data_IF_423927422655
#
_entry.id   IF_423927422655
#
_cell.length_a   1.000
_cell.length_b   1.000
_cell.length_c   1.000
_cell.angle_alpha   90.00
_cell.angle_beta   90.00
_cell.angle_gamma   90.00
#
_symmetry.space_group_name_H-M   'P 1'
#
loop_
_entity.id
_entity.type
_entity.pdbx_description
1 polymer ?
#
# COMPACT_ATOMS: atom_id res chain seq x y z
N UNK A 1 -8.18 -4.02 -15.63
CA UNK A 1 -6.66 -3.96 -15.34
C UNK A 1 -6.08 -5.04 -14.98
N UNK A 2 -4.38 -5.14 -15.74
CA UNK A 2 -4.05 -6.28 -15.33
C UNK A 2 -3.64 -6.39 -14.42
N UNK A 3 -3.26 -7.15 -13.67
CA UNK A 3 -3.00 -8.06 -12.64
C UNK A 3 -1.68 -8.49 -12.83
N UNK A 4 -0.21 -8.24 -12.65
CA UNK A 4 0.90 -8.98 -12.92
C UNK A 4 1.03 -9.46 -11.85
N UNK A 5 0.59 -11.09 -12.40
CA UNK A 5 1.41 -11.83 -11.29
C UNK A 5 1.83 -13.21 -12.34
N UNK A 6 3.23 -12.82 -12.76
CA UNK A 6 3.75 -13.71 -13.05
C UNK A 6 4.89 -14.42 -12.81
N UNK A 7 4.94 -15.69 -12.46
CA UNK A 7 6.18 -16.49 -12.39
C UNK A 7 7.39 -16.13 -11.76
N UNK A 8 7.54 -17.20 -11.19
CA UNK A 8 8.65 -17.28 -10.29
C UNK A 8 10.23 -15.82 -10.85
N UNK A 9 10.19 -15.24 -10.99
CA UNK A 9 11.20 -14.41 -11.01
C UNK A 9 11.88 -13.65 -9.40
N UNK A 10 12.54 -14.27 -8.85
CA UNK A 10 13.20 -13.78 -7.54
C UNK A 10 12.65 -12.05 -7.39
N UNK A 11 11.63 -11.73 -6.85
CA UNK A 11 11.22 -10.31 -6.87
C UNK A 11 12.01 -9.64 -5.95
N UNK A 12 13.07 -8.62 -6.71
CA UNK A 12 13.99 -7.75 -5.99
C UNK A 12 13.24 -7.28 -4.73
N UNK A 13 13.21 -6.99 -3.65
CA UNK A 13 12.97 -6.51 -2.50
C UNK A 13 13.84 -5.37 -2.46
N UNK A 14 13.29 -4.19 -2.90
CA UNK A 14 13.46 -2.44 -2.93
C UNK A 14 13.70 -1.95 -1.26
N UNK A 15 12.89 -2.60 -0.81
CA UNK A 15 12.58 -2.18 0.87
C UNK A 15 12.84 -3.68 1.54
N UNK A 16 13.52 -3.55 2.64
CA UNK A 16 13.80 -5.07 3.32
C UNK A 16 13.91 -3.97 5.06
N UNK A 17 12.81 -4.32 5.92
CA UNK A 17 13.35 -4.40 7.31
C UNK A 17 13.46 -5.54 8.15
N UNK A 18 14.27 -5.32 8.94
CA UNK A 18 15.05 -6.89 9.62
C UNK A 18 14.91 -6.02 11.04
N UNK A 19 14.16 -6.73 12.16
CA UNK A 19 13.92 -6.71 13.54
C UNK A 19 13.81 -5.11 13.48
N UNK A 20 12.79 -4.43 12.77
CA UNK A 20 13.00 -2.63 13.26
C UNK A 20 12.16 -2.48 14.38
N UNK A 21 12.47 -1.62 15.12
CA UNK A 21 11.90 -1.25 16.60
C UNK A 21 12.56 0.44 16.72
N UNK A 22 11.07 0.89 16.73
CA UNK A 22 10.92 1.79 17.47
C UNK A 22 10.07 2.23 18.92
N UNK A 23 11.14 2.70 19.81
CA UNK A 23 10.79 2.72 21.26
C UNK A 23 11.03 4.55 21.38
N UNK A 24 10.09 5.10 21.80
CA UNK A 24 10.17 6.97 22.18
C UNK A 24 10.48 6.61 24.15
N UNK A 25 11.67 7.49 24.42
CA UNK A 25 11.76 7.61 25.23
C UNK A 25 13.48 7.34 25.81
N UNK A 26 13.94 8.19 26.76
CA UNK A 26 15.39 8.26 26.96
C UNK A 26 16.12 6.77 27.21
N UNK A 27 14.94 6.16 28.00
CA UNK A 27 15.85 5.06 28.58
C UNK A 27 15.56 3.79 27.61
N UNK A 28 14.71 3.80 25.97
CA UNK A 28 14.54 2.89 25.42
C UNK A 28 14.97 1.98 24.78
N UNK A 29 16.34 2.59 24.05
CA UNK A 29 17.35 1.43 23.79
C UNK A 29 18.35 0.82 24.82
N UNK A 30 18.25 1.06 26.09
CA UNK A 30 18.80 0.14 27.25
C UNK A 30 17.60 -0.55 28.02
N UNK A 31 16.93 -0.75 27.93
CA UNK A 31 15.94 -1.53 28.63
C UNK A 31 15.56 -2.69 27.11
N UNK A 32 15.46 -2.02 26.04
CA UNK A 32 15.47 -3.18 25.05
C UNK A 32 16.55 -4.17 24.70
N UNK A 33 17.99 -3.64 25.12
CA UNK A 33 19.42 -4.28 25.21
C UNK A 33 19.13 -5.31 26.29
N UNK A 34 18.53 -5.07 27.43
CA UNK A 34 18.68 -5.61 28.91
C UNK A 34 17.31 -6.78 28.84
N UNK A 35 16.74 -6.68 27.95
CA UNK A 35 15.34 -7.35 27.67
C UNK A 35 15.66 -8.13 26.75
N UNK A 36 16.91 -8.24 25.84
CA UNK A 36 16.86 -9.15 24.68
C UNK A 36 16.28 -9.13 23.56
N UNK A 37 15.91 -7.54 23.30
CA UNK A 37 14.42 -7.67 22.30
C UNK A 37 13.03 -7.98 22.71
N UNK A 38 13.21 -8.19 23.86
CA UNK A 38 12.12 -8.96 24.53
C UNK A 38 10.74 -7.85 25.01
N UNK A 39 9.90 -7.36 23.97
CA UNK A 39 8.89 -5.83 24.61
C UNK A 39 7.10 -5.98 25.17
N UNK A 40 7.89 -5.93 26.84
CA UNK A 40 6.73 -6.17 27.45
C UNK A 40 6.50 -4.29 27.40
N UNK A 41 5.07 -3.90 27.28
CA UNK A 41 4.66 -3.03 26.66
C UNK A 41 3.91 -1.89 27.83
N UNK A 42 3.73 -3.20 28.93
CA UNK A 42 3.47 -2.45 30.12
C UNK A 42 4.35 -1.73 31.36
N UNK A 43 5.85 -2.90 31.24
CA UNK A 43 7.12 -2.81 31.59
C UNK A 43 7.66 -1.31 30.93
N UNK A 44 7.48 -1.04 29.79
CA UNK A 44 8.15 -0.05 29.05
C UNK A 44 7.57 1.43 29.93
N UNK A 45 5.92 1.27 29.52
CA UNK A 45 4.97 2.27 29.85
C UNK A 45 5.34 2.71 31.00
N UNK A 46 5.68 2.10 32.43
CA UNK A 46 5.25 1.93 33.51
C UNK A 46 7.53 2.66 33.65
N UNK A 47 7.99 2.83 32.85
CA UNK A 47 9.27 3.40 32.73
C UNK A 47 9.34 4.69 31.82
N UNK A 48 8.21 5.12 31.49
CA UNK A 48 8.42 6.18 30.70
C UNK A 48 8.11 5.96 29.40
N UNK A 49 8.84 5.28 28.66
CA UNK A 49 8.36 4.46 27.08
C UNK A 49 7.89 4.12 26.08
N UNK A 50 7.37 4.71 25.58
CA UNK A 50 5.95 4.58 24.43
C UNK A 50 6.74 3.39 23.18
N UNK A 51 5.99 2.01 23.18
CA UNK A 51 6.06 1.54 22.04
C UNK A 51 5.67 1.76 21.09
N UNK A 52 6.56 2.62 19.69
CA UNK A 52 5.70 2.50 18.02
C UNK A 52 6.11 1.39 17.58
N UNK A 53 7.09 0.79 17.11
CA UNK A 53 7.28 -0.39 16.41
C UNK A 53 8.15 -1.45 17.46
N UNK A 54 7.70 -2.59 17.16
CA UNK A 54 7.64 -3.99 17.57
C UNK A 54 8.25 -4.66 17.25
N UNK A 55 9.61 -5.06 16.47
CA UNK A 55 10.67 -6.14 15.90
C UNK A 55 9.95 -6.40 14.55
N UNK A 56 9.68 -5.34 13.64
CA UNK A 56 8.69 -5.06 12.32
C UNK A 56 9.64 -6.06 11.76
N UNK A 57 9.46 -7.10 10.61
CA UNK A 57 10.36 -7.59 9.72
C UNK A 57 9.62 -7.83 8.33
N UNK A 58 10.11 -7.23 7.27
CA UNK A 58 8.91 -7.37 5.83
C UNK A 58 10.05 -7.00 5.00
N UNK A 59 9.68 -7.36 3.51
CA UNK A 59 9.72 -6.97 2.34
C UNK A 59 8.53 -6.36 1.41
N UNK A 60 9.43 -4.96 0.45
CA UNK A 60 8.76 -4.91 -0.42
C UNK A 60 9.20 -4.85 -1.54
N UNK A 61 8.85 -5.13 -2.71
CA UNK A 61 9.39 -6.09 -3.75
C UNK A 61 9.09 -4.66 -5.01
N UNK A 62 9.76 -4.50 -6.03
CA UNK A 62 9.99 -3.74 -7.36
C UNK A 62 8.18 -3.50 -7.66
N UNK A 63 7.82 -2.42 -7.85
CA UNK A 63 6.21 -2.23 -8.26
C UNK A 63 5.51 -2.72 -7.56
N UNK A 64 5.74 -3.14 -6.31
CA UNK A 64 4.36 -3.79 -5.39
C UNK A 64 4.09 -2.22 -4.69
N UNK A 65 2.40 -2.46 -4.29
CA UNK A 65 2.23 -1.63 -3.12
C UNK A 65 1.64 -2.83 -2.10
N UNK A 66 2.92 -2.27 -1.04
CA UNK A 66 2.57 -2.69 0.16
C UNK A 66 1.58 -1.83 1.22
N UNK A 67 0.61 -2.13 1.77
CA UNK A 67 -0.65 -1.04 2.57
C UNK A 67 0.05 -2.01 3.31
N UNK A 68 0.00 -0.46 4.69
CA UNK A 68 0.40 -0.80 5.79
C UNK A 68 -0.95 -0.73 6.74
N UNK A 69 -1.92 -1.41 7.43
CA UNK A 69 -3.18 -0.83 8.18
C UNK A 69 -3.13 -1.48 9.59
N UNK A 70 -4.04 -0.85 10.08
CA UNK A 70 -4.50 -1.28 11.45
C UNK A 70 -5.11 -0.12 12.30
N UNK A 71 -5.52 0.29 13.38
CA UNK A 71 -6.45 1.11 14.13
C UNK A 71 -5.50 2.22 14.62
N UNK A 72 -6.04 3.32 15.21
CA UNK A 72 -5.27 4.40 15.40
C UNK A 72 -4.42 4.19 16.84
N UNK A 73 -3.05 4.60 16.45
CA UNK A 73 -2.24 4.65 17.14
C UNK A 73 -1.34 2.88 17.04
N UNK A 74 -1.65 2.00 16.42
CA UNK A 74 -0.72 0.53 16.30
C UNK A 74 0.00 0.95 15.75
N UNK A 75 1.12 1.94 15.30
CA UNK A 75 2.39 2.51 15.19
C UNK A 75 2.89 2.45 13.61
N UNK A 76 1.73 2.18 12.26
CA UNK A 76 1.64 2.72 11.21
C UNK A 76 2.69 3.81 10.43
N UNK A 77 1.96 5.06 10.90
CA UNK A 77 3.31 6.11 10.37
C UNK A 77 4.17 6.89 11.13
N UNK A 78 4.66 5.79 11.90
CA UNK A 78 6.14 5.60 13.33
C UNK A 78 6.85 4.61 12.22
N UNK A 79 6.40 3.71 11.92
CA UNK A 79 7.05 2.71 11.12
C UNK A 79 7.15 3.15 9.29
N UNK A 80 6.26 4.49 8.89
CA UNK A 80 6.47 4.47 7.59
C UNK A 80 8.39 5.51 8.15
N UNK A 81 7.91 6.36 8.72
CA UNK A 81 8.85 7.54 9.40
C UNK A 81 10.03 7.21 9.39
N UNK A 82 10.08 5.48 10.38
CA UNK A 82 11.63 4.99 10.48
C UNK A 82 12.01 4.36 9.12
N UNK A 83 11.17 3.86 8.03
CA UNK A 83 11.83 3.28 6.47
C UNK A 83 12.11 4.69 5.67
N UNK A 84 11.50 5.68 6.06
CA UNK A 84 11.97 7.03 5.31
C UNK A 84 13.23 7.78 5.86
N UNK A 85 13.74 7.48 7.22
CA UNK A 85 14.76 7.61 7.77
C UNK A 85 14.23 9.59 8.41
N UNK A 86 12.94 9.78 8.52
CA UNK A 86 12.16 11.09 9.38
C UNK A 86 12.69 10.48 10.69
N UNK A 87 12.18 9.70 10.94
CA UNK A 87 12.79 9.16 12.70
C UNK A 87 13.70 8.23 12.47
N UNK A 88 14.39 8.53 13.70
CA UNK A 88 15.34 7.16 13.71
C UNK A 88 14.79 6.07 14.54
N UNK A 89 15.13 4.58 14.05
CA UNK A 89 14.87 3.62 14.94
C UNK A 89 15.73 3.34 16.48
N UNK A 90 15.30 2.87 17.35
CA UNK A 90 15.73 2.00 18.32
C UNK A 90 16.94 0.78 18.15
N UNK A 91 16.62 0.42 17.35
CA UNK A 91 17.12 -1.12 17.10
C UNK A 91 16.55 -1.73 15.59
N UNK A 92 17.34 -2.68 14.78
CA UNK A 92 17.10 -3.55 13.81
C UNK A 92 18.03 -2.78 12.65
N UNK A 93 17.99 -2.85 11.03
CA UNK A 93 17.87 -2.83 9.86
C UNK A 93 16.99 -2.05 8.93
N UNK A 94 17.08 -1.37 8.09
CA UNK A 94 16.78 -1.27 7.23
C UNK A 94 17.50 -1.00 5.98
N UNK A 95 16.84 -1.61 5.01
CA UNK A 95 17.75 -1.66 3.57
C UNK A 95 16.85 -0.82 2.56
N UNK A 96 17.81 -0.34 1.83
CA UNK A 96 17.07 0.46 0.22
C UNK A 96 17.77 0.09 -0.63
N UNK A 97 17.30 -1.12 -1.75
CA UNK A 97 17.82 -1.31 -2.93
C UNK A 97 19.33 -1.83 -2.07
N UNK A 98 19.02 -2.82 -1.01
CA UNK A 98 20.36 -3.80 -0.72
C UNK A 98 21.24 -2.79 0.16
N UNK A 99 20.83 -1.38 0.43
CA UNK A 99 22.02 -0.48 0.92
C UNK A 99 21.65 -0.21 2.39
N UNK A 100 21.83 -0.23 3.71
CA UNK A 100 21.64 -0.01 4.92
C UNK A 100 21.28 0.92 5.23
N UNK A 101 20.60 1.50 5.17
CA UNK A 101 19.69 3.10 5.60
C UNK A 101 20.29 3.40 6.39
N UNK A 102 20.55 2.53 7.32
CA UNK A 102 21.05 3.43 9.18
C UNK A 102 22.39 3.48 8.87
N UNK A 103 23.37 2.45 8.41
CA UNK A 103 24.80 3.17 8.13
C UNK A 103 24.85 4.42 7.11
N UNK A 104 24.28 5.26 6.62
CA UNK A 104 23.92 6.07 5.43
C UNK A 104 24.70 7.87 6.41
N UNK A 105 25.75 8.24 5.75
CA UNK A 105 25.91 9.57 6.29
C UNK A 105 24.73 10.36 6.12
N UNK A 106 24.73 11.61 6.65
CA UNK A 106 23.73 12.33 5.98
C UNK A 106 23.88 12.70 4.66
N UNK A 107 24.70 13.12 4.10
CA UNK A 107 25.45 13.76 2.56
C UNK A 107 24.57 12.02 1.93
N UNK A 108 24.72 10.96 2.45
CA UNK A 108 23.43 10.19 1.44
C UNK A 108 22.68 9.97 1.75
N UNK A 109 21.95 10.34 2.96
CA UNK A 109 20.83 10.22 2.87
C UNK A 109 19.88 11.14 2.18
N UNK A 110 20.54 12.71 2.36
CA UNK A 110 19.80 13.89 1.70
C UNK A 110 19.74 13.51 0.10
N UNK A 111 20.78 12.65 -0.44
CA UNK A 111 20.80 12.29 -1.72
C UNK A 111 19.99 11.41 -1.79
N UNK A 112 19.64 9.77 -1.45
CA UNK A 112 18.84 9.23 -1.26
C UNK A 112 17.33 9.85 -1.53
N UNK A 113 17.18 10.45 -0.41
CA UNK A 113 15.48 11.26 -0.45
C UNK A 113 15.30 11.89 -1.60
N UNK A 114 16.09 12.57 -2.09
CA UNK A 114 15.64 13.48 -3.04
C UNK A 114 15.74 12.87 -4.50
N UNK A 115 16.17 11.51 -5.06
CA UNK A 115 16.34 11.23 -5.74
C UNK A 115 15.57 9.71 -6.12
N UNK A 116 15.17 9.30 -4.93
CA UNK A 116 14.42 7.94 -5.08
C UNK A 116 13.40 8.39 -3.71
N UNK A 117 13.15 8.79 -3.16
CA UNK A 117 11.87 8.51 -2.35
C UNK A 117 10.81 9.84 -2.65
N UNK A 118 9.93 9.54 -3.00
CA UNK A 118 8.69 10.69 -2.61
C UNK A 118 7.76 10.28 -1.89
N UNK A 119 7.28 11.52 -1.08
CA UNK A 119 6.06 10.99 0.08
C UNK A 119 5.03 12.54 -0.10
N UNK A 120 4.12 11.61 0.62
CA UNK A 120 2.65 12.18 0.46
C UNK A 120 2.53 12.13 2.27
N UNK A 121 2.05 12.90 2.63
CA UNK A 121 1.59 13.48 4.09
C UNK A 121 0.07 13.88 4.48
N UNK A 122 -0.41 13.12 5.58
CA UNK A 122 -2.06 13.04 6.00
C UNK A 122 -2.20 14.51 5.90
N UNK A 123 -1.28 15.60 5.97
CA UNK A 123 -2.38 16.96 6.07
C UNK A 123 -1.58 18.07 5.31
N UNK A 124 -1.75 17.15 3.16
CA UNK A 124 -0.99 17.39 2.90
C UNK A 124 0.52 18.36 2.87
N UNK A 125 0.70 18.65 4.06
CA UNK A 125 2.09 19.85 4.06
C UNK A 125 2.67 20.60 2.87
N UNK A 126 1.32 21.36 2.34
CA UNK A 126 1.75 22.51 1.39
C UNK A 126 1.80 23.67 1.93
N UNK A 127 3.21 24.00 1.37
CA UNK A 127 3.51 25.89 1.51
C UNK A 127 2.89 26.95 1.35
N UNK A 128 1.91 27.30 2.02
CA UNK A 128 0.56 28.04 2.16
C UNK A 128 0.96 29.49 1.43
N UNK A 129 2.48 30.01 1.38
CA UNK A 129 2.76 31.41 0.66
C UNK A 129 3.07 30.85 -0.47
N UNK A 130 2.97 29.85 -0.93
CA UNK A 130 3.59 29.17 -2.54
C UNK A 130 2.21 29.00 -3.26
N UNK A 131 2.14 29.40 -4.69
CA UNK A 131 1.30 28.61 -5.65
C UNK A 131 0.92 27.08 -5.68
N UNK A 132 -0.02 26.59 -6.52
CA UNK A 132 0.31 25.07 -6.95
C UNK A 132 1.61 24.55 -7.96
N UNK A 133 2.10 25.82 -8.66
CA UNK A 133 2.98 25.79 -9.69
C UNK A 133 4.40 25.16 -8.56
N UNK A 134 4.42 26.61 -7.98
CA UNK A 134 5.46 26.69 -6.70
C UNK A 134 5.74 25.30 -5.83
N UNK A 135 4.59 24.68 -5.47
CA UNK A 135 4.58 24.04 -4.47
C UNK A 135 5.03 22.75 -5.03
N UNK A 136 5.00 22.34 -6.19
CA UNK A 136 5.03 21.29 -7.57
C UNK A 136 6.41 21.43 -7.58
N UNK A 137 7.06 22.66 -8.21
CA UNK A 137 8.29 22.32 -8.75
C UNK A 137 9.41 22.50 -6.96
N UNK A 138 9.37 22.80 -6.16
CA UNK A 138 9.85 22.99 -5.03
C UNK A 138 10.80 22.10 -4.96
N UNK A 139 10.34 20.84 -4.46
CA UNK A 139 11.57 19.82 -4.63
C UNK A 139 12.44 19.41 -5.45
N UNK A 140 12.64 19.91 -6.71
CA UNK A 140 13.25 20.05 -8.15
C UNK A 140 14.17 21.09 -7.54
N UNK A 141 13.50 22.30 -7.44
CA UNK A 141 14.52 23.62 -7.18
C UNK A 141 15.38 23.10 -5.67
N UNK A 142 15.09 22.40 -4.54
CA UNK A 142 15.60 21.84 -3.58
C UNK A 142 16.66 20.80 -3.94
N UNK A 143 16.42 20.11 -5.03
CA UNK A 143 17.54 19.12 -5.74
C UNK A 143 18.69 20.17 -6.53
N UNK A 144 18.29 21.45 -7.05
CA UNK A 144 19.35 22.15 -7.54
C UNK A 144 19.25 22.51 -9.45
N UNK A 145 17.89 21.92 -9.47
CA UNK A 145 17.28 22.17 -10.85
C UNK A 145 16.81 23.52 -11.33
N UNK A 146 17.12 24.38 -12.25
CA UNK A 146 17.24 25.33 -12.71
C UNK A 146 15.54 25.59 -12.32
N UNK A 147 14.99 26.99 -12.16
CA UNK A 147 13.73 27.63 -12.22
C UNK A 147 13.24 27.66 -13.32
N UNK A 148 13.25 27.91 -14.66
CA UNK A 148 12.92 27.01 -15.91
C UNK A 148 12.47 25.82 -15.76
N UNK A 149 13.46 24.62 -15.63
CA UNK A 149 12.97 23.07 -15.83
C UNK A 149 12.37 23.17 -14.76
N UNK A 150 12.26 23.53 -13.62
CA UNK A 150 11.79 23.16 -12.50
C UNK A 150 10.13 23.33 -12.52
N UNK A 151 10.55 24.38 -13.32
CA UNK A 151 8.95 25.27 -13.68
C UNK A 151 7.78 24.67 -14.98
N UNK A 152 8.71 23.77 -16.07
CA UNK A 152 8.32 23.28 -16.61
C UNK A 152 7.52 21.53 -16.13
N UNK A 153 8.67 20.88 -15.68
CA UNK A 153 8.31 19.73 -14.57
C UNK A 153 6.92 19.76 -14.14
N UNK A 154 6.59 21.12 -13.39
CA UNK A 154 5.59 21.26 -12.56
C UNK A 154 4.37 21.55 -13.40
N UNK A 155 4.84 22.36 -14.01
CA UNK A 155 3.34 22.09 -15.23
C UNK A 155 2.68 20.94 -15.91
N UNK A 156 3.70 20.36 -15.99
CA UNK A 156 3.32 18.76 -16.62
C UNK A 156 2.82 17.92 -15.61
N UNK A 157 3.54 17.95 -14.35
CA UNK A 157 3.02 17.21 -13.30
C UNK A 157 1.07 17.60 -12.98
N UNK A 158 1.33 19.12 -13.00
CA UNK A 158 -0.13 19.60 -12.36
C UNK A 158 -1.05 19.27 -13.89
N UNK A 159 -0.76 18.88 -15.05
CA UNK A 159 -1.44 18.60 -15.84
C UNK A 159 -2.10 16.59 -15.08
N UNK A 160 -0.83 16.15 -15.45
CA UNK A 160 -1.40 15.18 -15.20
C UNK A 160 -2.37 14.13 -13.61
N UNK A 161 -2.06 15.66 -12.78
CA UNK A 161 -3.40 15.28 -11.76
C UNK A 161 -4.70 16.36 -11.92
N UNK A 162 -4.74 16.56 -12.88
CA UNK A 162 -5.78 17.37 -13.52
C UNK A 162 -6.15 18.37 -12.79
N UNK A 163 -5.22 19.36 -12.48
CA UNK A 163 -4.93 21.01 -12.14
C UNK A 163 -4.91 22.28 -13.37
N UNK A 164 -5.25 21.46 -14.70
CA UNK A 164 -5.07 22.67 -15.41
C UNK A 164 -5.87 23.87 -15.07
N UNK A 165 -5.20 24.75 -15.22
CA UNK A 165 -5.97 26.31 -14.79
C UNK A 165 -5.98 26.51 -13.43
N UNK A 166 -5.16 25.74 -12.72
CA UNK A 166 -5.41 26.21 -11.39
C UNK A 166 -3.44 26.42 -10.73
N UNK A 167 -2.46 26.52 -11.83
CA UNK A 167 -1.23 26.97 -11.53
C UNK A 167 -0.78 27.78 -10.88
N UNK A 168 -1.51 29.13 -11.02
CA UNK A 168 -1.26 30.56 -9.93
C UNK A 168 -2.56 30.39 -8.61
N UNK A 169 -2.94 29.29 -8.32
CA UNK A 169 -4.15 29.46 -6.94
C UNK A 169 -2.73 28.71 -6.33
N UNK A 170 -2.98 29.58 -4.65
CA UNK A 170 -2.86 29.21 -2.99
C UNK A 170 -3.60 28.06 -2.61
N UNK A 171 -2.96 27.45 -1.41
CA UNK A 171 -3.58 26.37 -1.17
C UNK A 171 -4.81 26.62 -0.09
N UNK A 172 -4.83 27.83 0.34
CA UNK A 172 -6.31 28.38 1.11
C UNK A 172 -7.12 28.22 -0.83
N UNK A 173 -7.19 28.32 -2.00
CA UNK A 173 -8.03 28.57 -2.67
C UNK A 173 -8.66 27.51 -2.77
N UNK A 174 -8.27 26.35 -3.11
CA UNK A 174 -8.11 24.77 -3.37
C UNK A 174 -9.39 23.74 -2.78
N UNK A 175 -10.07 22.87 -3.06
CA UNK A 175 -10.50 21.50 -1.92
C UNK A 175 -10.11 21.01 -1.80
N UNK A 176 -9.64 20.32 -0.77
CA UNK A 176 -9.13 19.45 -0.02
C UNK A 176 -8.84 18.32 -0.98
N UNK A 177 -9.46 17.99 -1.94
CA UNK A 177 -9.06 17.09 -2.77
C UNK A 177 -8.01 17.45 -3.87
N UNK A 178 -8.16 18.98 -4.25
CA UNK A 178 -7.67 19.27 -5.04
C UNK A 178 -6.17 19.97 -4.52
N UNK A 179 -5.90 20.31 -2.84
CA UNK A 179 -4.98 20.17 -2.22
C UNK A 179 -4.04 18.79 -2.24
N UNK A 180 -4.39 17.68 -1.93
CA UNK A 180 -4.06 16.48 -1.99
C UNK A 180 -3.48 16.31 -3.44
N UNK A 181 -4.00 16.36 -4.72
CA UNK A 181 -3.58 16.42 -6.21
C UNK A 181 -2.33 16.86 -6.10
N UNK A 182 -2.23 18.11 -5.44
CA UNK A 182 -1.10 19.47 -5.09
C UNK A 182 0.41 18.36 -4.26
N UNK A 183 0.04 17.97 -3.78
CA UNK A 183 0.91 16.65 -2.76
C UNK A 183 1.23 15.84 -3.73
N UNK A 184 0.18 15.12 -4.23
CA UNK A 184 0.71 14.27 -5.27
C UNK A 184 1.25 14.53 -6.07
N UNK A 185 1.29 15.56 -7.26
CA UNK A 185 1.86 15.91 -7.70
C UNK A 185 3.72 16.60 -7.32
N UNK A 186 3.50 16.99 -6.45
CA UNK A 186 4.90 17.30 -6.22
C UNK A 186 5.70 16.37 -5.03
N UNK A 187 5.19 15.74 -4.85
CA UNK A 187 5.85 14.42 -4.31
C UNK A 187 6.44 13.47 -5.72
N UNK A 188 5.97 13.48 -6.75
CA UNK A 188 6.02 12.65 -8.39
C UNK A 188 7.07 13.52 -8.97
N UNK A 189 7.05 14.88 -9.05
CA UNK A 189 7.78 15.83 -9.70
C UNK A 189 9.30 15.24 -9.65
N UNK A 190 9.87 14.58 -8.56
CA UNK A 190 10.94 14.45 -8.49
C UNK A 190 11.29 13.14 -9.86
N UNK A 191 10.21 11.87 -9.67
CA UNK A 191 10.63 10.74 -10.40
C UNK A 191 10.97 9.48 -9.60
N UNK A 192 10.40 9.58 -7.93
CA UNK A 192 10.91 9.07 -7.01
C UNK A 192 10.74 7.16 -7.64
N UNK A 193 11.37 6.25 -7.32
CA UNK A 193 11.61 4.91 -7.23
C UNK A 193 10.39 4.44 -6.19
N UNK A 194 10.59 5.14 -5.38
CA UNK A 194 9.76 4.69 -3.84
C UNK A 194 8.99 5.80 -3.71
N UNK A 195 7.80 5.23 -3.14
CA UNK A 195 6.72 6.27 -3.14
C UNK A 195 5.97 5.81 -1.35
N UNK A 196 5.70 7.04 -0.57
CA UNK A 196 5.86 7.20 0.65
C UNK A 196 4.38 7.40 1.10
N UNK A 197 3.16 7.00 1.25
CA UNK A 197 1.91 7.80 1.34
C UNK A 197 1.43 7.60 3.06
N UNK A 198 1.53 8.68 3.71
CA UNK A 198 1.16 8.54 5.00
C UNK A 198 -0.42 8.97 5.16
N UNK A 199 -1.67 7.64 5.29
CA UNK A 199 -3.01 8.15 5.30
C UNK A 199 -3.45 9.67 4.05
N UNK A 200 -3.31 9.47 2.88
CA UNK A 200 -3.02 10.11 1.81
C UNK A 200 -4.83 10.67 1.58
N UNK A 201 -5.74 10.34 1.86
CA UNK A 201 -6.89 10.26 1.62
C UNK A 201 -8.05 10.32 3.70
N UNK A 202 -7.31 10.64 4.23
CA UNK A 202 -7.91 10.42 5.69
C UNK A 202 -8.52 11.69 5.56
N UNK A 203 -8.68 13.08 5.13
CA UNK A 203 -8.88 14.63 5.32
C UNK A 203 -10.22 14.47 3.94
N UNK A 204 -10.09 13.81 4.02
CA UNK A 204 -11.73 13.77 2.45
C UNK A 204 -12.86 13.31 2.46
N UNK A 205 -13.66 14.11 2.48
CA UNK A 205 -15.00 13.25 2.10
C UNK A 205 -15.05 12.23 1.31
N UNK A 206 -16.04 11.33 1.84
CA UNK A 206 -16.30 10.01 1.44
C UNK A 206 -16.00 9.80 -0.49
N UNK A 207 -16.92 11.08 -1.02
CA UNK A 207 -17.12 11.06 -2.53
C UNK A 207 -15.58 11.64 -3.16
N UNK A 208 -15.00 12.33 -2.68
CA UNK A 208 -13.99 12.74 -3.50
C UNK A 208 -12.74 11.57 -3.17
N UNK A 209 -12.78 11.15 -1.34
CA UNK A 209 -11.71 10.00 -1.45
C UNK A 209 -11.86 9.07 -2.66
N UNK A 210 -13.35 8.62 -2.83
CA UNK A 210 -13.48 7.13 -4.06
C UNK A 210 -12.57 7.69 -5.30
N UNK A 211 -12.99 9.00 -5.69
CA UNK A 211 -13.03 9.69 -7.07
C UNK A 211 -11.03 9.65 -6.66
N UNK A 212 -10.80 9.93 -5.87
CA UNK A 212 -8.98 10.20 -5.71
C UNK A 212 -8.55 8.86 -5.77
N UNK A 213 -8.98 7.92 -5.17
CA UNK A 213 -8.41 6.32 -5.59
C UNK A 213 -8.42 6.33 -6.52
N UNK A 214 -9.51 6.40 -7.56
CA UNK A 214 -9.43 5.72 -8.85
C UNK A 214 -8.51 6.49 -9.74
N UNK A 215 -8.23 7.86 -9.69
CA UNK A 215 -7.18 8.13 -9.84
C UNK A 215 -5.81 8.43 -9.50
N UNK A 216 -5.38 7.43 -8.39
CA UNK A 216 -4.37 7.08 -7.67
C UNK A 216 -3.93 5.54 -8.21
N UNK A 217 -5.19 5.02 -8.93
CA UNK A 217 -5.08 3.64 -9.13
C UNK A 217 -4.66 3.86 -10.92
N UNK A 218 -5.07 4.23 -11.38
CA UNK A 218 -4.86 5.30 -13.03
C UNK A 218 -3.01 5.44 -13.04
N UNK A 219 -2.90 6.25 -11.99
CA UNK A 219 -1.57 7.39 -11.94
C UNK A 219 -0.59 5.67 -11.67
N UNK A 220 -0.92 5.01 -10.64
CA UNK A 220 0.08 3.63 -10.46
C UNK A 220 0.22 2.72 -11.55
N UNK A 221 -0.75 2.75 -12.65
CA UNK A 221 -1.24 1.69 -13.56
C UNK A 221 -0.41 2.47 -14.62
N UNK A 222 0.40 3.70 -14.79
CA UNK A 222 1.18 4.30 -16.23
C UNK A 222 2.70 4.18 -15.31
N UNK A 223 2.46 4.83 -14.23
CA UNK A 223 3.94 4.97 -13.77
C UNK A 223 4.62 3.76 -12.49
N UNK A 224 4.22 2.82 -12.53
CA UNK A 224 4.32 1.70 -12.41
C UNK A 224 5.45 1.57 -10.67
N UNK A 225 5.17 2.16 -9.94
CA UNK A 225 6.35 2.96 -8.83
C UNK A 225 6.18 1.83 -7.45
N UNK A 226 6.95 1.26 -6.41
CA UNK A 226 7.06 0.95 -5.62
C UNK A 226 6.40 1.79 -4.40
N UNK A 227 5.35 0.87 -3.84
CA UNK A 227 4.96 1.66 -3.14
C UNK A 227 4.37 1.13 -1.52
N UNK A 228 4.92 2.46 -0.35
CA UNK A 228 4.03 1.83 1.27
C UNK A 228 3.11 2.83 1.60
N UNK A 229 2.20 2.44 1.79
CA UNK A 229 1.11 2.90 1.81
C UNK A 229 0.37 2.98 3.24
N UNK A 230 0.16 3.76 3.77
CA UNK A 230 -0.39 3.92 5.48
C UNK A 230 -1.84 4.14 5.52
N UNK A 231 -2.71 3.11 5.83
CA UNK A 231 -3.75 3.68 6.12
C UNK A 231 -4.82 2.57 7.44
N UNK A 232 -5.83 3.32 7.72
CA UNK A 232 -6.67 2.82 8.58
C UNK A 232 -7.96 2.33 7.92
N UNK A 233 -8.28 2.75 6.79
CA UNK A 233 -9.32 1.99 6.60
C UNK A 233 -8.88 0.99 5.87
N UNK A 234 -9.70 -0.44 5.94
CA UNK A 234 -9.70 -1.91 5.55
C UNK A 234 -10.56 -1.45 4.22
N UNK A 235 -11.28 -1.03 3.86
CA UNK A 235 -11.98 -1.22 1.97
C UNK A 235 -10.64 -0.52 1.01
N UNK A 236 -10.00 0.46 1.58
CA UNK A 236 -9.03 1.10 1.36
C UNK A 236 -7.55 0.36 0.67
N UNK A 237 -7.49 -0.70 1.73
CA UNK A 237 -6.79 -1.34 1.39
C UNK A 237 -6.67 -2.28 1.18
N UNK A 238 -7.87 -3.53 0.58
CA UNK A 238 -8.69 -3.92 -0.23
C UNK A 238 -8.36 -3.62 -1.37
N UNK A 239 -8.67 -2.50 -1.83
CA UNK A 239 -9.13 -2.23 -2.81
C UNK A 239 -7.55 -1.23 -4.01
N UNK A 240 -6.63 -1.17 -3.09
CA UNK A 240 -5.34 -0.34 -3.58
C UNK A 240 -4.11 -1.18 -3.18
N UNK A 241 -3.99 -2.17 -2.75
CA UNK A 241 -2.74 -3.29 -2.35
C UNK A 241 -2.45 -4.52 -2.99
N UNK A 242 -0.92 -4.71 -3.50
CA UNK A 242 -1.00 -6.13 -3.71
C UNK A 242 -0.76 -6.96 -2.78
N UNK A 243 -0.67 -6.01 -1.58
CA UNK A 243 -0.34 -6.96 -0.16
C UNK A 243 -0.58 -5.75 1.05
N UNK A 244 -1.15 -6.67 2.36
CA UNK A 244 -1.69 -5.92 3.50
C UNK A 244 -0.96 -6.21 4.32
N UNK A 245 -0.08 -5.82 5.06
CA UNK A 245 0.15 -5.65 6.54
C UNK A 245 -0.64 -5.10 7.71
N UNK A 246 -1.20 -5.90 8.27
CA UNK A 246 -1.54 -5.59 9.78
C UNK A 246 -1.28 -5.48 10.52
N UNK A 247 -1.50 -4.05 11.16
CA UNK A 247 -0.46 -3.70 12.69
C UNK A 247 -1.45 -3.61 13.50
N UNK A 248 -0.86 -4.22 14.68
CA UNK A 248 -1.75 -3.91 16.13
C UNK A 248 -0.25 -3.70 17.30
N UNK A 249 -0.59 -2.52 18.17
CA UNK A 249 0.71 -2.49 19.03
C UNK A 249 1.86 -2.29 18.90
N UNK A 250 2.45 -1.90 17.45
CA UNK A 250 3.72 -2.14 17.16
C UNK A 250 4.20 -2.93 16.08
N UNK A 251 3.76 -4.33 16.47
CA UNK A 251 3.71 -5.24 15.56
C UNK A 251 2.41 -5.66 14.57
N UNK A 252 3.70 -6.50 13.80
CA UNK A 252 3.15 -6.90 12.65
C UNK A 252 2.25 -8.22 12.40
N UNK A 253 0.81 -8.28 12.43
CA UNK A 253 -0.08 -9.52 13.08
C UNK A 253 -0.22 -10.52 11.43
N UNK A 254 0.00 -9.92 10.81
CA UNK A 254 -0.06 -10.28 9.16
C UNK A 254 0.45 -9.66 8.03
N UNK A 255 0.96 -10.42 7.38
CA UNK A 255 1.26 -10.02 5.79
C UNK A 255 0.58 -10.97 4.37
N UNK A 256 -0.10 -10.65 3.66
CA UNK A 256 -0.60 -11.47 2.63
C UNK A 256 -1.41 -10.65 1.54
N UNK A 257 -1.80 -11.03 0.42
CA UNK A 257 -2.54 -11.03 -0.40
C UNK A 257 -4.02 -10.27 0.26
N UNK A 258 -4.95 -9.34 -0.41
CA UNK A 258 -6.09 -9.11 0.38
C UNK A 258 -7.16 -10.25 0.56
N UNK A 259 -7.24 -11.61 -0.55
CA UNK A 259 -7.76 -12.67 -0.99
C UNK A 259 -7.11 -13.55 0.51
N UNK A 260 -5.93 -13.62 0.53
CA UNK A 260 -5.68 -14.52 1.89
C UNK A 260 -5.74 -14.26 3.17
N UNK A 261 -6.00 -12.55 3.32
CA UNK A 261 -6.29 -11.71 4.21
C UNK A 261 -7.51 -12.17 5.14
N UNK A 262 -8.51 -12.25 4.25
CA UNK A 262 -10.02 -12.60 3.93
C UNK A 262 -10.34 -13.98 4.03
N UNK A 263 -10.10 -14.82 3.64
CA UNK A 263 -9.95 -16.12 3.97
C UNK A 263 -8.98 -16.70 4.66
N UNK A 264 -8.04 -16.41 5.46
CA UNK A 264 -7.03 -17.39 6.45
C UNK A 264 -6.39 -15.88 7.18
N UNK A 265 -7.31 -15.27 8.07
CA UNK A 265 -6.64 -14.70 9.24
C UNK A 265 -6.27 -15.00 10.00
N UNK A 266 -4.87 -14.69 10.07
CA UNK A 266 -3.83 -15.35 11.40
C UNK A 266 -4.24 -15.02 12.61
N UNK A 267 -5.29 -14.24 13.01
CA UNK A 267 -5.58 -13.98 14.44
C UNK A 267 -6.95 -13.53 14.69
N UNK A 268 -7.69 -13.61 16.09
CA UNK A 268 -8.63 -12.95 16.10
C UNK A 268 -8.36 -11.54 15.78
N UNK A 269 -8.04 -10.83 15.54
CA UNK A 269 -7.76 -9.27 15.68
C UNK A 269 -8.01 -8.91 13.77
N UNK A 270 -6.86 -9.88 13.01
CA UNK A 270 -7.44 -9.53 11.57
C UNK A 270 -8.66 -9.97 11.40
N UNK A 271 -9.06 -10.89 12.01
CA UNK A 271 -10.48 -11.51 11.38
C UNK A 271 -11.69 -10.11 12.03
N UNK A 272 -11.62 -9.18 12.45
CA UNK A 272 -12.30 -8.76 13.18
C UNK A 272 -12.66 -7.47 11.99
N UNK A 273 -11.42 -7.38 10.99
CA UNK A 273 -11.74 -6.74 9.79
C UNK A 273 -12.56 -7.01 9.15
N UNK A 274 -12.21 -8.58 9.05
CA UNK A 274 -12.59 -9.46 7.53
C UNK A 274 -13.98 -9.59 7.91
N UNK A 275 -14.57 -9.67 9.23
CA UNK A 275 -16.03 -9.94 9.42
C UNK A 275 -17.08 -9.90 8.43
N UNK A 276 -17.34 -8.24 8.36
CA UNK A 276 -17.81 -7.61 7.24
C UNK A 276 -17.62 -7.59 6.02
N UNK A 277 -16.54 -7.52 5.13
CA UNK A 277 -16.05 -7.61 4.23
C UNK A 277 -17.26 -8.64 3.42
N UNK A 278 -17.67 -7.97 2.50
CA UNK A 278 -18.41 -8.57 1.30
C UNK A 278 -17.22 -9.28 0.57
N UNK A 279 -17.23 -10.88 0.57
CA UNK A 279 -15.91 -11.77 0.04
C UNK A 279 -15.85 -12.09 -1.76
N UNK A 280 -17.07 -11.52 -2.28
CA UNK A 280 -17.25 -11.48 -3.75
C UNK A 280 -16.73 -10.23 -4.10
N UNK A 281 -16.37 -9.30 -3.72
CA UNK A 281 -16.03 -7.98 -3.94
C UNK A 281 -14.20 -7.87 -4.01
N UNK A 282 -13.60 -9.16 -2.94
CA UNK A 282 -12.17 -8.98 -2.71
C UNK A 282 -11.54 -10.53 -3.66
N UNK A 283 -12.04 -11.42 -3.46
CA UNK A 283 -12.11 -12.43 -3.79
C UNK A 283 -12.01 -13.18 -5.40
N UNK A 284 -10.61 -13.21 -6.20
CA UNK A 284 -11.22 -13.36 -7.46
C UNK A 284 -11.12 -14.79 -7.58
N UNK A 285 -11.36 -15.50 -8.96
CA UNK A 285 -11.85 -16.64 -9.47
C UNK A 285 -10.41 -17.53 -9.17
N UNK A 286 -9.19 -17.46 -9.23
CA UNK A 286 -7.76 -17.67 -8.54
C UNK A 286 -8.20 -18.22 -7.20
N UNK A 287 -8.47 -17.37 -6.16
CA UNK A 287 -8.66 -17.74 -4.94
C UNK A 287 -9.88 -18.81 -4.43
N UNK A 288 -10.45 -18.71 -5.83
CA UNK A 288 -11.77 -20.02 -5.26
C UNK A 288 -11.88 -21.11 -6.17
N UNK A 289 -11.54 -20.94 -7.19
CA UNK A 289 -11.65 -22.22 -7.73
C UNK A 289 -11.38 -23.57 -7.18
N UNK A 290 -11.46 -24.58 -7.45
CA UNK A 290 -10.94 -26.17 -7.39
C UNK A 290 -9.70 -26.57 -8.44
N UNK A 291 -8.80 -27.36 -8.20
CA UNK A 291 -7.87 -27.67 -9.06
C UNK A 291 -8.91 -28.68 -10.24
N UNK A 292 -8.30 -28.92 -11.19
CA UNK A 292 -8.71 -29.24 -12.19
C UNK A 292 -9.37 -30.96 -12.22
N UNK A 293 -8.44 -31.60 -11.75
CA UNK A 293 -8.21 -32.97 -11.18
C UNK A 293 -8.53 -33.62 -12.94
N UNK A 294 -9.44 -34.41 -12.57
CA UNK A 294 -9.82 -35.18 -13.83
C UNK A 294 -10.77 -34.82 -14.45
N UNK A 295 -11.19 -33.69 -14.22
CA UNK A 295 -12.49 -32.88 -14.82
C UNK A 295 -12.13 -32.33 -17.07
N UNK A 296 -12.64 -33.57 -17.41
CA UNK A 296 -12.17 -33.12 -19.21
C UNK A 296 -13.08 -31.79 -19.47
N UNK A 297 -12.62 -31.34 -20.76
CA UNK A 297 -13.50 -30.43 -21.23
C UNK A 297 -14.98 -30.37 -21.47
N UNK A 298 -15.40 -31.34 -21.61
CA UNK A 298 -16.49 -31.79 -21.92
C UNK A 298 -17.52 -31.78 -20.87
N UNK A 299 -16.64 -31.57 -19.34
CA UNK A 299 -17.85 -32.06 -18.31
C UNK A 299 -18.14 -30.28 -17.66
N UNK A 300 -17.28 -29.26 -18.54
CA UNK A 300 -17.02 -27.88 -17.56
C UNK A 300 -18.55 -27.34 -18.78
N UNK A 301 -18.87 -26.18 -18.36
CA UNK A 301 -19.59 -25.01 -18.96
C UNK A 301 -18.82 -24.64 -20.05
N UNK A 302 -19.57 -23.92 -21.53
CA UNK A 302 -18.59 -22.98 -22.36
C UNK A 302 -18.23 -21.87 -22.17
N UNK A 303 -18.71 -21.26 -20.84
CA UNK A 303 -18.69 -20.22 -20.30
C UNK A 303 -17.15 -20.33 -19.34
N UNK A 304 -16.17 -19.47 -19.92
CA UNK A 304 -14.83 -18.98 -19.58
C UNK A 304 -14.77 -18.04 -18.69
N UNK A 305 -14.19 -17.87 -18.07
CA UNK A 305 -13.97 -16.91 -16.69
C UNK A 305 -12.12 -16.88 -16.71
N UNK A 306 -11.86 -15.40 -16.72
CA UNK A 306 -10.34 -14.94 -16.08
C UNK A 306 -10.25 -15.42 -14.90
N UNK A 307 -9.12 -16.19 -14.21
CA UNK A 307 -8.36 -16.53 -13.09
C UNK A 307 -8.67 -14.94 -12.29
N UNK A 308 -7.99 -14.12 -13.01
CA UNK A 308 -7.88 -12.61 -12.09
C UNK A 308 -9.06 -11.90 -12.32
N UNK A 309 -10.68 -12.87 -12.31
CA UNK A 309 -11.66 -12.08 -12.90
C UNK A 309 -12.48 -12.26 -11.24
N UNK A 310 -12.75 -10.71 -10.94
CA UNK A 310 -13.66 -10.38 -9.28
C UNK A 310 -15.01 -11.55 -9.12
N UNK A 311 -15.10 -11.96 -8.10
CA UNK A 311 -15.98 -13.11 -8.21
C UNK A 311 -17.11 -11.86 -8.66
N UNK A 312 -17.29 -11.05 -7.81
CA UNK A 312 -18.97 -10.03 -7.94
C UNK A 312 -18.94 -9.64 -9.42
N UNK A 313 -17.82 -9.60 -10.14
CA UNK A 313 -18.07 -9.70 -11.87
C UNK A 313 -18.33 -10.82 -12.50
N UNK A 314 -18.36 -11.94 -11.98
CA UNK A 314 -19.11 -13.04 -12.57
C UNK A 314 -19.54 -13.99 -11.80
N UNK A 315 -19.59 -13.92 -10.63
CA UNK A 315 -20.86 -14.82 -9.73
C UNK A 315 -22.30 -14.55 -10.63
N UNK A 316 -23.03 -14.06 -10.67
CA UNK A 316 -24.52 -14.55 -11.74
C UNK A 316 -24.33 -14.91 -13.06
N UNK A 317 -23.36 -14.82 -13.85
CA UNK A 317 -23.32 -15.61 -15.05
C UNK A 317 -22.84 -17.03 -14.60
N UNK A 318 -21.55 -17.25 -13.65
CA UNK A 318 -21.52 -18.51 -12.91
C UNK A 318 -22.93 -19.78 -11.90
N UNK A 319 -23.39 -18.34 -11.52
CA UNK A 319 -24.44 -19.54 -10.59
C UNK A 319 -25.74 -19.84 -11.46
N UNK A 320 -25.81 -19.49 -12.98
CA UNK A 320 -26.55 -19.61 -13.84
C UNK A 320 -26.24 -21.29 -14.67
N UNK A 321 -24.90 -21.50 -14.45
CA UNK A 321 -24.43 -22.44 -15.41
C UNK A 321 -24.74 -23.84 -14.49
N UNK A 322 -25.08 -24.75 -14.94
CA UNK A 322 -25.05 -26.24 -14.08
C UNK A 322 -23.69 -27.16 -13.95
N UNK A 323 -23.13 -26.43 -15.04
CA UNK A 323 -21.77 -27.58 -15.10
C UNK A 323 -20.66 -26.43 -14.28
N UNK A 324 -19.34 -27.01 -13.93
CA UNK A 324 -18.29 -26.01 -13.72
C UNK A 324 -18.08 -25.36 -14.78
N UNK A 325 -17.26 -24.11 -13.90
CA UNK A 325 -17.27 -23.01 -15.51
C UNK A 325 -15.74 -22.99 -15.40
N UNK A 326 -15.35 -23.23 -16.43
CA UNK A 326 -13.45 -23.27 -16.51
C UNK A 326 -13.05 -21.75 -16.13
N UNK A 327 -12.12 -22.08 -15.32
CA UNK A 327 -10.64 -20.98 -14.85
C UNK A 327 -9.85 -20.63 -16.07
N UNK A 328 -9.50 -19.56 -16.39
CA UNK A 328 -8.74 -19.59 -17.70
C UNK A 328 -7.44 -18.47 -17.24
N UNK A 329 -6.22 -18.75 -17.40
CA UNK A 329 -4.96 -18.03 -17.62
C UNK A 329 -5.31 -16.76 -18.88
N UNK A 330 -4.19 -15.94 -18.85
CA UNK A 330 -3.71 -15.01 -20.22
C UNK A 330 -4.09 -15.88 -21.72
N UNK A 331 -3.38 -16.72 -21.83
CA UNK A 331 -3.40 -18.14 -22.66
C UNK A 331 -4.18 -18.92 -22.98
N UNK A 332 -5.46 -18.50 -22.26
CA UNK A 332 -6.76 -18.90 -22.53
C UNK A 332 -6.35 -20.33 -22.25
N UNK A 333 -5.30 -20.84 -21.28
CA UNK A 333 -5.31 -22.47 -20.74
C UNK A 333 -6.28 -22.22 -19.62
N UNK A 334 -6.77 -23.67 -19.50
CA UNK A 334 -8.07 -24.24 -18.29
C UNK A 334 -6.79 -24.33 -17.06
N UNK A 335 -6.86 -23.23 -16.02
CA UNK A 335 -5.90 -23.53 -14.95
C UNK A 335 -7.20 -24.35 -13.25
N UNK A 336 -8.13 -23.99 -13.41
CA UNK A 336 -9.07 -24.42 -12.36
C UNK A 336 -10.77 -24.59 -12.87
N UNK A 337 -11.79 -25.03 -11.82
CA UNK A 337 -12.88 -25.03 -12.32
C UNK A 337 -13.51 -24.00 -11.15
N UNK A 338 -14.24 -23.57 -11.50
CA UNK A 338 -15.35 -22.75 -10.53
C UNK A 338 -16.52 -23.34 -10.32
N UNK A 339 -17.23 -24.02 -9.46
CA UNK A 339 -18.59 -24.68 -8.66
C UNK A 339 -19.59 -23.54 -8.79
N UNK A 340 -20.68 -23.52 -9.02
CA UNK A 340 -21.57 -22.28 -8.55
C UNK A 340 -21.96 -23.05 -6.78
N UNK A 341 -21.95 -24.34 -6.26
CA UNK A 341 -21.87 -24.72 -5.20
C UNK A 341 -21.04 -23.96 -4.38
N UNK A 342 -19.77 -23.75 -4.77
CA UNK A 342 -18.64 -22.99 -4.11
C UNK A 342 -19.12 -21.84 -3.70
N UNK A 343 -19.14 -21.11 -4.96
CA UNK A 343 -19.56 -19.89 -5.04
C UNK A 343 -21.18 -19.35 -4.32
N UNK A 344 -21.86 -19.88 -3.91
CA UNK A 344 -23.03 -20.15 -2.92
C UNK A 344 -22.61 -19.95 -1.74
N UNK A 345 -21.73 -20.93 -1.44
CA UNK A 345 -20.78 -21.55 0.14
C UNK A 345 -20.18 -20.22 0.59
N UNK A 346 -19.23 -19.52 -0.40
CA UNK A 346 -19.04 -18.69 -0.34
C UNK A 346 -19.35 -17.21 0.17
N UNK A 347 -20.66 -16.60 -0.76
CA UNK A 347 -21.51 -15.77 -0.39
C UNK A 347 -22.24 -15.89 0.90
N UNK A 348 -22.67 -17.40 1.28
CA UNK A 348 -24.08 -17.58 1.91
C UNK A 348 -23.58 -18.64 2.76
N UNK A 349 -22.59 -19.07 3.27
CA UNK A 349 -21.98 -19.86 3.62
C UNK A 349 -21.61 -19.38 5.55
N UNK A 350 -22.33 -19.98 6.29
CA UNK A 350 -22.00 -19.78 7.54
C UNK A 350 -20.76 -19.43 8.11
N UNK A 351 -20.58 -17.82 8.94
CA UNK A 351 -19.72 -17.57 9.05
C UNK A 351 -18.86 -18.08 10.02
#
# INVERSE_FOLDING_TARGET
MPSKVSSDKKKNAVIKCDSVYKIFGDNAKKMLQKSNGNVDAKEFQDAGCVVGVNSASFEVYEGEMLVVMGLSGSGKSTLLRCISRLTDTTAGNIYIDGKDLLALSDKELINLRRNKMGMVFQSFALLPHKTVLENIAFPLQVKGNSTKDSMNRALEMAKLVGLDGRENYFPRQLSGGQQQRVGIARSLAVEPDIWFLDEPFSALDPLIRKEMQDEFLRLQGVLNKTILFVTHDFDEALRLADRIAIMKDGIIEQIDTPANIVLNPATEYVAKFTREVPREKVLNCESVMDEIGDLADSDMSQLRVSKDAIIETVCEAVLSEQKPVAVVDKNDKVVGALHCSKVIHMLFGSK
#
